data_IF_656691194564
#
_entry.id   IF_656691194564
#
_cell.length_a   1.000
_cell.length_b   1.000
_cell.length_c   1.000
_cell.angle_alpha   90.00
_cell.angle_beta   90.00
_cell.angle_gamma   90.00
#
_symmetry.space_group_name_H-M   'P 1'
#
loop_
_entity.id
_entity.type
_entity.pdbx_description
1 polymer ?
#
# COMPACT_ATOMS: atom_id res chain seq x y z
N UNK A 1 6.28 11.58 -23.56
CA UNK A 1 5.48 11.42 -23.12
C UNK A 1 4.82 11.81 -22.18
N UNK A 2 3.57 12.22 -21.75
CA UNK A 2 3.03 13.01 -20.64
C UNK A 2 2.27 11.73 -20.03
N UNK A 3 2.72 11.53 -18.71
CA UNK A 3 2.08 10.32 -18.04
C UNK A 3 0.79 11.10 -16.85
N UNK A 4 0.02 10.83 -16.92
CA UNK A 4 -1.11 11.40 -15.63
C UNK A 4 -0.83 10.33 -14.38
N UNK A 5 -0.76 11.61 -13.46
CA UNK A 5 -0.74 11.22 -11.69
C UNK A 5 -1.90 11.82 -11.18
N UNK A 6 -2.22 10.53 -10.54
CA UNK A 6 -3.38 10.60 -9.53
C UNK A 6 -3.13 9.82 -8.42
N UNK A 7 -3.50 10.79 -7.48
CA UNK A 7 -3.63 10.30 -5.71
C UNK A 7 -5.29 9.64 -5.50
N UNK A 8 -5.95 8.89 -5.21
CA UNK A 8 -6.80 8.52 -5.01
C UNK A 8 -7.14 7.19 -4.17
N UNK A 9 -8.12 6.96 -3.20
CA UNK A 9 -8.82 5.97 -2.26
C UNK A 9 -8.45 4.79 -3.26
N UNK A 10 -8.07 3.69 -2.22
CA UNK A 10 -8.06 2.23 -2.95
C UNK A 10 -9.05 2.00 -3.12
N UNK A 11 -9.47 0.94 -4.45
CA UNK A 11 -10.59 0.32 -4.38
C UNK A 11 -10.30 -1.23 -3.61
N UNK A 12 -11.27 -1.75 -3.16
CA UNK A 12 -11.18 -2.99 -2.91
C UNK A 12 -10.57 -4.33 -3.85
N UNK A 13 -11.00 -4.20 -5.14
CA UNK A 13 -10.29 -5.28 -6.33
C UNK A 13 -9.11 -5.18 -5.99
N UNK A 14 -8.23 -3.85 -5.52
CA UNK A 14 -6.49 -3.89 -5.66
C UNK A 14 -6.41 -3.83 -4.09
N UNK A 15 -6.36 -4.36 -3.07
CA UNK A 15 -6.00 -4.71 -1.96
C UNK A 15 -5.00 -5.81 -2.25
N UNK A 16 -4.94 -6.87 -3.27
CA UNK A 16 -3.86 -7.87 -3.50
C UNK A 16 -2.77 -7.12 -3.97
N UNK A 17 -3.18 -6.10 -5.01
CA UNK A 17 -2.04 -5.54 -5.67
C UNK A 17 -0.89 -4.31 -5.02
N UNK A 18 -2.22 -3.53 -4.25
CA UNK A 18 -0.97 -2.57 -3.16
C UNK A 18 -0.30 -3.81 -1.89
N UNK A 19 -0.85 -4.69 -1.40
CA UNK A 19 -0.12 -5.91 -0.73
C UNK A 19 0.99 -6.14 -1.97
N UNK A 20 0.92 -6.57 -2.79
CA UNK A 20 2.14 -7.17 -3.62
C UNK A 20 2.83 -5.96 -3.49
N UNK A 21 2.85 -4.70 -3.98
CA UNK A 21 3.56 -3.44 -3.86
C UNK A 21 4.29 -3.04 -2.88
N UNK A 22 3.85 -3.14 -1.64
CA UNK A 22 4.21 -2.40 -1.22
C UNK A 22 4.71 -3.40 0.45
N UNK A 23 4.27 -4.69 0.77
CA UNK A 23 4.36 -5.32 1.71
C UNK A 23 4.65 -6.94 1.69
N UNK A 24 4.68 -7.41 0.30
CA UNK A 24 5.27 -8.99 0.20
C UNK A 24 6.70 -9.13 0.04
N UNK A 25 7.28 -8.28 -0.30
CA UNK A 25 8.74 -8.42 -0.01
C UNK A 25 9.58 -8.23 1.22
N UNK A 26 9.45 -8.94 2.15
CA UNK A 26 10.69 -9.06 3.39
C UNK A 26 11.47 -7.92 3.61
N UNK A 27 12.18 -8.47 2.28
CA UNK A 27 13.41 -7.06 2.16
C UNK A 27 13.41 -5.60 1.79
N UNK A 28 12.07 -5.45 1.74
CA UNK A 28 11.91 -3.79 0.94
C UNK A 28 12.54 -2.71 1.52
N UNK A 29 12.87 -2.19 0.76
CA UNK A 29 13.76 -1.19 0.46
C UNK A 29 13.44 -0.37 1.81
N UNK A 30 11.80 0.39 1.68
CA UNK A 30 11.55 1.71 2.10
C UNK A 30 11.14 1.22 3.74
N UNK A 31 11.38 0.16 4.17
CA UNK A 31 11.94 -0.62 5.65
C UNK A 31 13.15 0.25 6.37
N UNK A 32 13.71 0.28 5.33
CA UNK A 32 15.45 1.16 5.98
C UNK A 32 14.92 2.69 6.27
N UNK A 33 14.22 3.25 5.73
CA UNK A 33 13.51 4.64 5.78
C UNK A 33 12.82 4.94 7.22
N UNK A 34 12.21 3.74 8.10
CA UNK A 34 11.63 3.59 8.89
C UNK A 34 12.46 4.11 9.83
N UNK A 35 11.80 5.05 11.03
CA UNK A 35 12.42 5.13 12.50
C UNK A 35 12.75 3.75 13.34
N UNK A 36 14.05 4.24 13.86
CA UNK A 36 14.56 2.79 14.88
C UNK A 36 13.64 2.43 15.94
N UNK A 37 12.48 2.82 16.22
CA UNK A 37 11.37 2.53 16.67
C UNK A 37 10.61 1.23 16.38
N UNK A 38 10.51 1.64 15.09
CA UNK A 38 9.80 0.62 14.16
C UNK A 38 10.32 -1.03 14.27
N UNK A 39 9.27 -1.73 14.97
CA UNK A 39 9.54 -3.04 14.51
C UNK A 39 9.12 -4.10 13.54
N UNK A 40 9.43 -3.60 12.36
CA UNK A 40 8.96 -3.66 10.88
C UNK A 40 8.50 -4.97 11.14
N UNK A 41 7.11 -5.26 11.08
CA UNK A 41 6.31 -6.95 10.97
C UNK A 41 5.81 -6.45 9.40
N UNK A 42 6.13 -7.19 8.40
CA UNK A 42 5.38 -7.15 7.37
C UNK A 42 4.18 -7.60 7.51
N UNK A 43 2.81 -7.29 7.14
CA UNK A 43 1.73 -8.13 7.17
C UNK A 43 1.49 -9.40 5.89
N UNK A 44 1.03 -10.26 6.52
CA UNK A 44 0.56 -11.51 5.71
C UNK A 44 -0.25 -10.88 4.61
N UNK A 45 -0.29 -11.97 3.40
CA UNK A 45 -1.38 -11.43 2.46
C UNK A 45 -2.89 -11.11 3.20
N UNK A 46 -3.22 -12.40 4.35
CA UNK A 46 -4.02 -12.50 4.02
C UNK A 46 -4.96 -11.60 5.77
N UNK A 47 -4.29 -11.03 6.17
CA UNK A 47 -3.89 -9.77 7.34
C UNK A 47 -4.05 -8.57 6.66
N UNK A 48 -3.24 -8.57 5.71
CA UNK A 48 -3.95 -7.46 5.18
C UNK A 48 -4.85 -6.79 4.27
N UNK A 49 -5.56 -8.14 3.56
CA UNK A 49 -6.73 -7.99 2.70
C UNK A 49 -8.30 -8.23 3.38
N UNK A 50 -7.92 -8.89 4.96
CA UNK A 50 -8.74 -8.96 5.78
C UNK A 50 -9.00 -8.64 7.07
N UNK A 51 -8.06 -7.63 7.28
CA UNK A 51 -7.81 -6.78 8.57
C UNK A 51 -7.37 -5.24 8.29
N UNK A 52 -6.31 -5.38 7.84
CA UNK A 52 -5.64 -3.78 7.52
C UNK A 52 -5.69 -3.06 6.67
N UNK A 53 -5.85 -3.81 5.33
CA UNK A 53 -6.94 -2.90 4.46
C UNK A 53 -8.10 -2.48 4.37
N UNK A 54 -9.21 -3.16 4.90
CA UNK A 54 -10.23 -2.72 5.08
C UNK A 54 -10.18 -1.99 6.37
N UNK A 55 -9.83 -1.95 7.29
CA UNK A 55 -9.72 -0.99 8.68
C UNK A 55 -9.15 0.85 8.16
N UNK A 56 -7.95 0.44 7.28
CA UNK A 56 -7.15 1.72 6.94
C UNK A 56 -7.18 2.22 5.70
N UNK A 57 -7.18 1.47 4.83
CA UNK A 57 -7.59 1.83 3.38
C UNK A 57 -8.96 1.93 2.99
N UNK A 58 -10.33 1.41 3.24
CA UNK A 58 -11.25 1.42 2.64
C UNK A 58 -12.26 2.07 3.76
N UNK A 59 -12.25 1.39 4.93
CA UNK A 59 -13.61 1.71 5.67
C UNK A 59 -13.33 3.04 6.57
N UNK A 60 -12.00 3.39 6.64
CA UNK A 60 -11.53 5.00 7.04
C UNK A 60 -10.21 5.05 6.71
N UNK A 61 -10.12 5.65 5.30
CA UNK A 61 -9.15 5.65 4.35
C UNK A 61 -8.08 6.97 5.01
N UNK A 62 -7.31 6.29 5.58
CA UNK A 62 -6.11 7.31 6.29
C UNK A 62 -4.80 7.40 4.93
N UNK A 63 -4.67 6.56 3.89
CA UNK A 63 -3.63 6.05 3.20
C UNK A 63 -4.14 5.81 1.93
N UNK A 64 -4.06 6.92 0.44
CA UNK A 64 -4.56 6.62 -1.20
C UNK A 64 -3.56 6.11 -1.68
N UNK A 65 -3.52 5.54 -2.72
CA UNK A 65 -2.90 5.53 -4.05
C UNK A 65 -2.52 6.29 -4.70
N UNK A 66 -1.47 5.81 -5.03
CA UNK A 66 -0.76 7.11 -6.11
C UNK A 66 -0.54 6.22 -7.29
N UNK A 67 -1.45 6.77 -8.20
CA UNK A 67 -1.21 5.93 -9.64
C UNK A 67 -0.20 6.49 -10.82
N UNK A 68 0.06 5.82 -11.46
CA UNK A 68 0.90 6.16 -13.22
C UNK A 68 -0.19 5.80 -14.13
N UNK A 69 -0.50 6.21 -14.95
CA UNK A 69 -1.50 6.16 -16.31
C UNK A 69 -2.13 4.90 -15.64
N UNK A 70 -3.31 4.94 -14.23
CA UNK A 70 -4.02 4.07 -14.16
C UNK A 70 -3.38 3.26 -12.88
N UNK A 71 -2.11 2.35 -13.09
CA UNK A 71 -1.72 1.33 -12.65
C UNK A 71 -0.62 2.61 -11.26
N UNK A 72 -1.03 1.71 -10.17
CA UNK A 72 -0.67 1.66 -8.52
C UNK A 72 0.66 1.43 -9.03
N UNK A 73 1.55 2.48 -8.36
CA UNK A 73 2.80 3.01 -8.10
C UNK A 73 3.34 3.37 -6.84
N UNK A 74 2.66 3.40 -5.87
CA UNK A 74 2.88 3.88 -4.56
C UNK A 74 1.44 4.02 -3.37
N UNK A 75 1.72 4.78 -2.35
CA UNK A 75 0.87 5.22 -1.24
C UNK A 75 1.62 6.52 -0.42
N UNK A 76 0.46 6.76 -0.30
CA UNK A 76 0.81 8.21 0.70
C UNK A 76 -0.73 7.86 2.31
#
# INVERSE_FOLDING_TARGET
MTATITIRPLQRAELTTLWQLGFSDLDAEWTRWNGPYFHDQLPTQTDFETIIGPRDWLIRPRNWVITRDGVIVGSV
#
